data_IF_155137419286
#
_entry.id   IF_155137419286
#
_cell.length_a   1.000
_cell.length_b   1.000
_cell.length_c   1.000
_cell.angle_alpha   90.00
_cell.angle_beta   90.00
_cell.angle_gamma   90.00
#
_symmetry.space_group_name_H-M   'P 1'
#
loop_
_entity.id
_entity.type
_entity.pdbx_description
1 polymer ?
#
# COMPACT_ATOMS: atom_id res chain seq x y z
N UNK A 1 -27.10 1.17 -11.53
CA UNK A 1 -25.21 1.40 -11.70
C UNK A 1 -24.20 0.83 -10.44
N UNK A 2 -23.33 0.31 -10.35
CA UNK A 2 -22.87 -0.37 -9.57
C UNK A 2 -21.73 0.98 -9.04
N UNK A 3 -21.57 2.04 -8.96
CA UNK A 3 -20.54 3.02 -8.54
C UNK A 3 -19.57 3.03 -9.29
N UNK A 4 -18.54 4.23 -9.43
CA UNK A 4 -17.67 4.63 -10.04
C UNK A 4 -16.10 3.29 -9.52
N UNK A 5 -15.49 2.81 -10.34
CA UNK A 5 -14.35 2.02 -9.94
C UNK A 5 -12.90 2.76 -9.49
N UNK A 6 -12.38 2.22 -8.85
CA UNK A 6 -11.28 2.57 -8.28
C UNK A 6 -9.90 2.75 -8.94
N UNK A 7 -9.95 3.52 -9.71
CA UNK A 7 -9.04 4.49 -10.63
C UNK A 7 -7.36 4.09 -10.08
N UNK A 8 -6.77 2.66 -9.65
CA UNK A 8 -5.61 2.16 -9.07
C UNK A 8 -5.57 0.77 -9.92
N UNK A 9 -3.96 0.95 -10.83
CA UNK A 9 -3.31 -0.19 -11.24
C UNK A 9 -3.10 -1.22 -10.57
N UNK A 10 -3.53 -2.31 -10.03
CA UNK A 10 -3.97 -3.00 -8.55
C UNK A 10 -2.98 -4.39 -9.67
N UNK A 11 -1.74 -4.94 -9.26
CA UNK A 11 -1.51 -6.29 -10.09
C UNK A 11 -0.28 -6.48 -8.34
N UNK A 12 -1.51 -6.96 -7.15
CA UNK A 12 -0.76 -7.20 -6.09
C UNK A 12 0.07 -8.82 -6.44
N UNK A 13 0.27 -9.52 -7.12
CA UNK A 13 0.69 -10.21 -6.91
C UNK A 13 1.15 -11.15 -8.75
N UNK A 14 1.57 -9.50 -9.78
CA UNK A 14 1.47 -10.47 -10.74
C UNK A 14 3.50 -10.82 -10.91
N UNK A 15 3.67 -11.48 -11.66
CA UNK A 15 4.76 -11.97 -11.80
C UNK A 15 5.75 -11.32 -13.43
N UNK A 16 6.57 -10.17 -12.75
CA UNK A 16 6.53 -9.11 -13.77
C UNK A 16 5.79 -8.32 -14.50
N UNK A 17 6.13 -7.20 -14.57
CA UNK A 17 5.46 -5.92 -15.06
C UNK A 17 6.17 -5.74 -16.35
N UNK A 18 5.13 -5.02 -17.30
CA UNK A 18 5.73 -4.56 -18.69
C UNK A 18 6.06 -2.92 -18.63
N UNK A 19 6.79 -2.60 -18.91
CA UNK A 19 7.44 -1.17 -18.57
C UNK A 19 6.83 0.22 -19.58
N UNK A 20 6.09 -0.82 -20.59
CA UNK A 20 4.44 0.32 -20.49
C UNK A 20 3.27 0.19 -19.94
N UNK A 21 3.23 -0.22 -18.83
CA UNK A 21 1.93 -0.43 -17.90
C UNK A 21 1.77 1.54 -17.66
N UNK A 22 2.53 2.26 -17.40
CA UNK A 22 1.98 3.93 -17.58
C UNK A 22 1.37 4.02 -18.48
N UNK A 23 2.09 3.93 -19.67
CA UNK A 23 1.08 4.33 -21.16
C UNK A 23 -0.40 3.61 -21.28
N UNK A 24 -0.29 2.32 -20.97
CA UNK A 24 -1.91 1.24 -20.88
C UNK A 24 -3.04 2.42 -20.41
N UNK A 25 -2.21 2.15 -18.52
CA UNK A 25 -3.00 2.72 -17.64
C UNK A 25 -3.33 4.05 -17.64
N UNK A 26 -2.70 5.33 -18.63
CA UNK A 26 -2.75 6.21 -19.17
C UNK A 26 -4.16 6.36 -20.04
N UNK A 27 -4.23 5.42 -21.18
CA UNK A 27 -5.10 5.31 -21.91
C UNK A 27 -6.77 4.72 -21.23
N UNK A 28 -6.85 4.39 -20.09
CA UNK A 28 -7.65 3.98 -19.35
C UNK A 28 -8.01 5.43 -18.52
N UNK A 29 -7.26 6.33 -18.58
CA UNK A 29 -7.53 7.66 -16.94
C UNK A 29 -7.01 7.19 -15.89
N UNK A 30 -5.76 5.61 -15.71
CA UNK A 30 -5.74 5.43 -14.57
C UNK A 30 -3.88 6.18 -14.22
N UNK A 31 -4.13 7.09 -13.18
CA UNK A 31 -2.63 7.75 -13.06
C UNK A 31 -2.39 7.05 -11.92
N UNK A 32 -2.54 5.66 -11.13
CA UNK A 32 -2.23 5.11 -9.76
C UNK A 32 -1.83 3.74 -10.00
N UNK A 33 -0.85 3.34 -9.71
CA UNK A 33 -0.57 1.85 -9.36
C UNK A 33 0.19 1.24 -8.37
N UNK A 34 -0.40 -0.06 -8.10
CA UNK A 34 0.28 -0.49 -7.08
C UNK A 34 0.79 -2.10 -6.67
N UNK A 35 1.57 -2.54 -6.20
CA UNK A 35 2.27 -3.68 -6.77
C UNK A 35 2.89 -4.31 -5.23
N UNK A 36 3.58 -5.16 -5.42
CA UNK A 36 4.43 -5.70 -4.33
C UNK A 36 5.71 -6.81 -5.12
N UNK A 37 6.09 -7.15 -6.33
CA UNK A 37 6.83 -7.64 -6.90
C UNK A 37 7.73 -6.93 -8.08
N UNK A 38 8.71 -7.21 -8.54
CA UNK A 38 9.55 -6.31 -9.07
C UNK A 38 10.11 -5.16 -9.00
N UNK A 39 9.88 -4.48 -8.14
CA UNK A 39 10.88 -3.71 -7.17
C UNK A 39 12.04 -4.06 -6.47
N UNK A 40 12.89 -3.23 -7.09
CA UNK A 40 14.35 -3.70 -5.54
C UNK A 40 15.19 -1.53 -5.91
N UNK A 41 16.31 -1.82 -5.00
CA UNK A 41 16.86 -0.71 -4.93
C UNK A 41 17.48 -0.79 -6.18
N UNK A 42 17.65 -1.60 -7.00
CA UNK A 42 18.47 -1.92 -7.74
C UNK A 42 18.15 -0.64 -9.20
N UNK A 43 16.58 -0.73 -8.87
CA UNK A 43 16.10 0.11 -10.17
C UNK A 43 16.02 1.54 -9.68
N UNK A 44 17.31 2.17 -8.99
CA UNK A 44 17.43 3.12 -8.56
C UNK A 44 16.61 4.20 -7.41
N UNK A 45 15.59 3.51 -6.48
CA UNK A 45 14.94 3.73 -4.85
C UNK A 45 14.59 2.87 -4.04
N UNK A 46 14.85 3.53 -2.83
CA UNK A 46 15.15 2.67 -1.66
C UNK A 46 13.42 2.93 -1.10
N UNK A 47 12.54 3.71 -2.42
CA UNK A 47 11.28 4.15 -1.28
C UNK A 47 9.99 3.67 -2.15
N UNK A 48 9.21 3.15 -1.36
CA UNK A 48 7.59 2.50 -1.58
C UNK A 48 6.97 3.29 -2.21
N UNK A 49 6.98 5.13 -2.52
CA UNK A 49 6.28 5.95 -3.39
C UNK A 49 7.44 6.36 -4.74
N UNK A 50 7.19 6.52 -5.55
CA UNK A 50 7.93 7.43 -7.36
C UNK A 50 6.87 7.42 -7.70
N UNK A 51 7.31 8.19 -8.79
CA UNK A 51 6.38 8.13 -9.79
C UNK A 51 7.40 6.88 -11.32
N UNK A 52 6.74 5.92 -11.84
CA UNK A 52 6.79 5.12 -13.18
C UNK A 52 6.31 6.22 -13.99
N UNK A 53 7.22 6.60 -15.45
CA UNK A 53 7.12 6.36 -16.84
C UNK A 53 7.89 6.00 -17.13
N UNK A 54 6.84 5.38 -18.52
CA UNK A 54 6.98 4.68 -19.68
C UNK A 54 8.21 5.12 -21.09
N UNK A 55 8.43 4.85 -22.23
CA UNK A 55 9.17 5.61 -22.85
C UNK A 55 8.44 6.66 -23.48
N UNK A 56 6.91 6.73 -23.62
CA UNK A 56 6.46 7.67 -24.14
C UNK A 56 6.10 9.02 -23.32
N UNK A 57 6.38 9.17 -22.30
CA UNK A 57 6.46 9.63 -21.19
C UNK A 57 5.01 9.73 -20.65
N UNK A 58 4.20 8.51 -20.61
CA UNK A 58 3.13 8.50 -20.03
C UNK A 58 3.65 8.29 -18.76
N UNK A 59 3.12 8.84 -17.61
CA UNK A 59 3.46 8.70 -15.81
C UNK A 59 2.35 7.80 -15.22
N UNK A 60 2.63 7.12 -13.85
CA UNK A 60 1.36 6.60 -13.07
C UNK A 60 2.75 7.14 -11.51
N UNK A 61 2.18 7.71 -10.60
CA UNK A 61 2.03 7.34 -9.32
C UNK A 61 2.33 6.17 -9.08
N UNK A 62 3.46 5.41 -8.18
CA UNK A 62 3.84 4.07 -7.91
C UNK A 62 3.47 3.60 -5.92
N UNK A 63 2.75 2.74 -5.51
CA UNK A 63 2.71 2.42 -4.22
C UNK A 63 3.14 1.14 -3.89
N UNK A 64 4.38 1.03 -3.89
CA UNK A 64 5.24 -0.74 -3.71
C UNK A 64 4.67 -0.99 -2.32
N UNK A 65 4.03 -2.37 -2.16
CA UNK A 65 3.99 -2.81 -1.25
C UNK A 65 5.48 -3.83 -0.90
N UNK A 66 6.04 -3.16 0.44
CA UNK A 66 7.12 -3.86 0.38
C UNK A 66 7.38 -5.58 1.37
N UNK A 67 6.36 -5.67 2.33
CA UNK A 67 6.70 -6.57 2.87
C UNK A 67 5.17 -7.47 2.43
N UNK A 68 4.75 -7.29 1.08
CA UNK A 68 3.62 -7.67 0.18
C UNK A 68 2.19 -7.42 0.73
N UNK A 69 0.99 -7.76 0.30
CA UNK A 69 -0.33 -7.25 0.53
C UNK A 69 -0.49 -7.96 1.59
N UNK A 70 -0.46 -8.77 2.55
CA UNK A 70 -1.15 -9.82 3.35
C UNK A 70 -0.28 -9.63 4.57
N UNK A 71 0.76 -8.20 5.00
CA UNK A 71 0.86 -7.90 6.30
C UNK A 71 0.17 -7.77 7.16
N UNK A 72 -1.41 -7.41 6.77
CA UNK A 72 -2.58 -7.34 7.99
C UNK A 72 -2.97 -8.69 7.77
N UNK A 73 -2.75 -9.79 7.44
CA UNK A 73 -4.13 -11.05 7.96
C UNK A 73 -3.87 -11.63 8.91
N UNK A 74 -5.53 -11.58 9.34
CA UNK A 74 -5.49 -12.71 10.32
C UNK A 74 -4.89 -12.15 11.71
N UNK A 75 -4.75 -10.62 12.18
CA UNK A 75 -4.28 -9.93 13.16
C UNK A 75 -4.83 -10.77 14.59
N UNK A 76 -4.20 -10.91 15.67
CA UNK A 76 -4.68 -11.14 16.61
C UNK A 76 -4.96 -9.85 17.88
N UNK A 77 -5.97 -10.15 17.91
CA UNK A 77 -6.48 -9.05 19.09
C UNK A 77 -6.07 -8.92 20.53
N UNK A 78 -4.82 -9.63 20.92
CA UNK A 78 -4.15 -9.31 21.97
C UNK A 78 -3.11 -8.69 21.93
N UNK A 79 -2.39 -8.04 22.80
CA UNK A 79 -1.11 -7.20 22.64
C UNK A 79 0.07 -8.03 22.56
N UNK A 80 0.47 -9.33 22.67
CA UNK A 80 1.88 -9.78 22.82
C UNK A 80 1.44 -10.19 21.19
N UNK A 81 0.35 -10.58 20.42
CA UNK A 81 0.33 -11.19 19.31
C UNK A 81 0.84 -10.02 18.38
N UNK A 82 0.00 -8.67 18.54
CA UNK A 82 -0.06 -7.63 18.03
C UNK A 82 1.55 -6.81 17.74
N UNK A 83 2.19 -6.74 18.90
CA UNK A 83 3.53 -6.64 18.53
C UNK A 83 4.34 -7.04 18.20
N UNK A 84 4.13 -8.17 18.61
CA UNK A 84 5.39 -9.36 18.30
C UNK A 84 5.61 -9.49 16.20
N UNK A 85 4.47 -8.66 16.28
CA UNK A 85 3.82 -9.15 14.46
C UNK A 85 4.35 -7.32 13.83
N UNK A 86 3.46 -6.37 14.42
CA UNK A 86 3.98 -5.17 13.99
C UNK A 86 4.97 -4.29 14.13
N UNK A 87 5.58 -4.65 15.41
CA UNK A 87 7.29 -3.81 15.68
C UNK A 87 7.65 -3.90 14.71
N UNK A 88 7.96 -5.44 14.53
CA UNK A 88 9.24 -5.42 13.19
C UNK A 88 8.67 -5.01 11.61
N UNK A 89 7.71 -4.74 11.63
CA UNK A 89 7.30 -4.04 10.12
C UNK A 89 6.87 -2.47 10.02
N UNK A 90 6.66 -1.85 11.32
CA UNK A 90 6.70 -0.10 11.20
C UNK A 90 8.07 0.26 10.74
N UNK A 91 9.30 -0.61 11.33
CA UNK A 91 10.42 0.42 10.95
C UNK A 91 10.90 -0.13 9.79
N UNK A 92 10.27 -0.84 8.52
CA UNK A 92 10.58 -1.41 7.48
C UNK A 92 9.81 -0.21 6.41
N UNK A 93 8.75 -0.50 7.14
CA UNK A 93 7.50 0.54 6.62
C UNK A 93 7.91 1.86 6.45
N UNK A 94 8.28 2.47 7.73
CA UNK A 94 8.12 3.97 7.93
C UNK A 94 9.87 4.52 7.17
N UNK A 95 10.89 3.33 7.23
CA UNK A 95 12.00 4.04 6.36
C UNK A 95 12.01 3.92 4.75
N UNK A 96 10.96 2.85 4.64
CA UNK A 96 10.74 3.30 2.99
C UNK A 96 9.78 4.03 2.37
N UNK A 97 8.66 4.78 3.13
CA UNK A 97 7.79 5.50 3.33
C UNK A 97 8.16 7.38 2.98
N UNK A 98 8.00 8.01 2.48
CA UNK A 98 8.20 9.06 1.26
C UNK A 98 7.19 10.09 2.35
N UNK A 99 6.06 9.54 2.64
CA UNK A 99 4.80 10.12 2.92
C UNK A 99 4.56 9.94 4.42
N UNK A 100 5.38 8.73 4.79
CA UNK A 100 5.02 8.06 6.33
C UNK A 100 3.29 7.55 6.42
N UNK A 101 3.03 7.02 5.48
CA UNK A 101 1.26 6.62 5.51
C UNK A 101 1.16 5.44 5.00
N UNK A 102 1.40 4.27 6.06
CA UNK A 102 1.61 3.14 5.71
C UNK A 102 0.22 2.54 5.54
N UNK A 103 0.40 1.45 4.66
CA UNK A 103 -0.43 0.45 4.25
C UNK A 103 -0.36 -0.39 5.31
N UNK A 104 -1.30 -1.17 6.08
CA UNK A 104 -1.38 -2.30 6.51
C UNK A 104 -2.88 -3.57 5.87
N UNK A 105 -2.04 -3.39 4.82
CA UNK A 105 -3.85 -4.98 3.99
C UNK A 105 -4.58 -5.65 4.63
N UNK A 106 -5.44 -5.67 4.91
CA UNK A 106 -6.17 -6.77 6.27
C UNK A 106 -6.78 -7.54 4.77
N UNK A 107 -6.03 -8.53 4.14
CA UNK A 107 -6.34 -9.32 3.60
C UNK A 107 -5.14 -10.66 3.30
N UNK A 108 -5.85 -11.52 2.26
CA UNK A 108 -4.53 -12.31 1.89
C UNK A 108 -4.98 -13.02 0.57
N UNK A 109 -4.60 -14.12 0.49
CA UNK A 109 -5.31 -15.36 -1.07
C UNK A 109 -6.73 -16.12 -0.08
N UNK A 110 -7.41 -15.56 -0.45
CA UNK A 110 -8.91 -16.23 -0.26
C UNK A 110 -8.91 -16.39 1.90
N UNK A 111 -8.94 -15.40 1.82
CA UNK A 111 -8.85 -14.68 3.62
C UNK A 111 -10.77 -14.60 4.04
N UNK A 112 -11.29 -14.86 4.62
CA UNK A 112 -12.56 -14.58 4.90
C UNK A 112 -12.22 -12.96 5.61
N UNK A 113 -13.31 -12.61 5.20
CA UNK A 113 -13.47 -11.02 6.28
C UNK A 113 -13.40 -11.25 7.76
N UNK A 114 -12.22 -10.73 8.09
CA UNK A 114 -11.55 -10.48 9.75
C UNK A 114 -12.88 -9.69 10.43
N UNK A 115 -13.82 -10.51 10.92
CA UNK A 115 -15.19 -10.01 11.28
C UNK A 115 -14.74 -9.26 12.78
N UNK A 116 -13.44 -9.74 13.57
CA UNK A 116 -12.89 -9.20 14.79
C UNK A 116 -12.61 -7.64 14.25
N UNK A 117 -12.29 -6.92 13.48
CA UNK A 117 -11.10 -6.21 12.70
C UNK A 117 -11.72 -4.72 13.77
N UNK A 118 -12.77 -4.25 13.93
CA UNK A 118 -12.75 -3.41 14.77
C UNK A 118 -12.02 -3.20 16.14
N UNK A 119 -12.45 -4.23 16.81
CA UNK A 119 -11.80 -4.76 17.98
C UNK A 119 -10.42 -4.77 18.09
N UNK A 120 -9.61 -5.23 17.13
CA UNK A 120 -8.36 -5.50 16.71
C UNK A 120 -7.74 -3.68 16.59
N UNK A 121 -8.50 -3.30 16.25
CA UNK A 121 -8.11 -1.48 15.66
C UNK A 121 -8.46 -0.69 17.16
N UNK A 122 -9.04 -0.92 17.95
CA UNK A 122 -9.45 -0.30 19.45
C UNK A 122 -8.15 -0.39 20.00
N UNK A 123 -7.63 -1.68 19.67
CA UNK A 123 -6.60 -2.56 20.74
C UNK A 123 -4.84 -1.89 19.93
N UNK A 124 -4.94 -1.52 18.83
CA UNK A 124 -4.22 -0.65 18.29
C UNK A 124 -3.66 0.41 18.37
N UNK A 125 -4.89 1.00 18.40
CA UNK A 125 -4.91 2.63 19.10
C UNK A 125 -4.53 2.79 20.29
N UNK A 126 -4.74 1.38 21.38
CA UNK A 126 -4.48 1.45 22.85
C UNK A 126 -3.28 1.32 22.77
N UNK A 127 -2.63 0.48 22.29
CA UNK A 127 -0.94 0.40 22.74
C UNK A 127 -0.08 0.59 21.81
N UNK A 128 -0.57 1.65 20.60
CA UNK A 128 0.25 2.41 19.74
C UNK A 128 -0.07 3.90 20.11
N UNK A 129 -0.25 4.83 21.07
CA UNK A 129 -0.12 5.54 21.49
C UNK A 129 0.06 7.02 19.91
N UNK A 130 1.38 6.58 19.98
CA UNK A 130 1.80 7.42 19.25
C UNK A 130 1.57 7.36 17.50
N UNK A 131 1.11 6.58 17.32
CA UNK A 131 0.41 5.93 15.95
C UNK A 131 -0.92 5.98 15.70
N UNK A 132 -1.54 6.58 14.30
CA UNK A 132 -3.06 7.01 14.17
C UNK A 132 -3.32 5.70 13.01
N UNK A 133 -4.16 4.69 13.51
CA UNK A 133 -4.83 3.29 12.93
C UNK A 133 -6.19 3.89 12.43
N UNK A 134 -6.48 4.15 10.75
CA UNK A 134 -7.02 4.18 10.36
C UNK A 134 -7.87 3.52 10.10
N UNK A 135 -9.41 2.87 9.63
CA UNK A 135 -10.06 2.04 8.85
C UNK A 135 -9.88 3.19 6.91
N UNK A 136 -9.18 2.25 6.28
CA UNK A 136 -8.93 3.69 4.88
C UNK A 136 -9.03 2.81 3.81
N UNK A 137 -8.91 3.28 2.34
CA UNK A 137 -8.82 2.76 1.19
C UNK A 137 -7.74 2.82 0.70
N UNK A 138 -7.50 2.63 -0.33
CA UNK A 138 -5.92 2.84 -1.04
C UNK A 138 -6.00 4.27 -2.06
N UNK A 139 -7.29 4.83 -2.17
CA UNK A 139 -6.78 6.23 -2.77
C UNK A 139 -6.86 7.14 -1.73
N UNK A 140 -7.22 6.87 -0.77
CA UNK A 140 -6.64 7.73 0.56
C UNK A 140 -5.37 7.91 0.61
N UNK A 141 -4.69 6.74 0.28
CA UNK A 141 -2.90 7.31 0.67
C UNK A 141 -2.81 8.11 -0.28
N UNK A 142 -3.38 7.56 -1.86
CA UNK A 142 -2.53 7.94 -2.96
C UNK A 142 -2.94 9.57 -2.82
N UNK A 143 -3.56 10.24 -2.35
CA UNK A 143 -4.08 11.18 -2.37
C UNK A 143 -2.99 11.89 -1.69
N UNK A 144 -2.56 11.25 -0.36
CA UNK A 144 -1.34 12.02 0.57
C UNK A 144 -0.13 11.61 -0.03
N UNK A 145 0.09 10.84 -0.56
CA UNK A 145 1.31 10.57 -1.92
C UNK A 145 1.31 12.11 -2.86
N UNK A 146 0.38 11.96 -3.43
CA UNK A 146 0.19 13.03 -4.27
C UNK A 146 0.33 14.47 -4.01
N UNK A 147 0.02 14.71 -2.62
CA UNK A 147 0.07 16.03 -1.96
C UNK A 147 1.06 16.44 -1.74
N UNK A 148 2.11 15.21 -1.41
CA UNK A 148 3.41 15.48 -1.36
C UNK A 148 4.23 16.10 -2.54
N UNK A 149 3.98 15.57 -3.18
CA UNK A 149 4.38 15.76 -4.86
C UNK A 149 4.86 17.63 -5.02
N UNK A 150 2.84 18.25 -4.51
CA UNK A 150 3.06 19.30 -4.60
C UNK A 150 3.53 20.41 -3.75
N UNK A 151 4.21 19.90 -2.81
CA UNK A 151 5.09 20.58 -1.16
C UNK A 151 6.57 21.13 -1.57
#
# INVERSE_FOLDING_TARGET
AFGEPMKIGYLPDSFGMSRQLPHIYNGFGITRTMFWRGCSERHGTDKTEFLWQSSDGSEVTAQVLPLGYAIGKYLPADENGLRKRLDSYFDVLEKASVTKEILLPNGHDQMPLQQNIFEVMDKLREIYPQRKFVMSRFEEVFEKIEAQRES
#
